data_IF_976307153248
#
_entry.id   IF_976307153248
#
_cell.length_a   1.000
_cell.length_b   1.000
_cell.length_c   1.000
_cell.angle_alpha   90.00
_cell.angle_beta   90.00
_cell.angle_gamma   90.00
#
_symmetry.space_group_name_H-M   'P 1'
#
loop_
_entity.id
_entity.type
_entity.pdbx_description
1 polymer ?
#
# COMPACT_ATOMS: atom_id res chain seq x y z
N UNK A 1 -33.12 35.62 38.25
CA UNK A 1 -33.36 35.88 36.72
C UNK A 1 -32.06 36.63 36.08
N UNK A 2 -31.77 37.63 36.49
CA UNK A 2 -30.66 38.57 36.04
C UNK A 2 -29.09 37.76 35.93
N UNK A 3 -29.38 36.92 37.23
CA UNK A 3 -27.77 36.11 37.06
C UNK A 3 -28.06 34.90 36.24
N UNK A 4 -28.62 34.72 36.21
CA UNK A 4 -29.40 33.42 34.99
C UNK A 4 -28.99 33.74 33.62
N UNK A 5 -29.46 34.83 33.30
CA UNK A 5 -29.39 35.84 32.05
C UNK A 5 -27.82 36.31 31.28
N UNK A 6 -27.51 36.70 32.50
CA UNK A 6 -25.57 36.93 31.94
C UNK A 6 -25.03 35.36 31.72
N UNK A 7 -25.31 34.17 32.77
CA UNK A 7 -24.93 33.40 32.38
C UNK A 7 -25.17 32.46 30.57
N UNK A 8 -26.37 32.39 30.37
CA UNK A 8 -27.28 32.48 29.56
C UNK A 8 -26.08 33.23 28.12
N UNK A 9 -26.16 34.28 28.46
CA UNK A 9 -25.68 35.27 27.65
C UNK A 9 -24.29 34.67 27.13
N UNK A 10 -23.58 34.59 28.02
CA UNK A 10 -21.81 33.93 27.99
C UNK A 10 -21.92 32.40 27.59
N UNK A 11 -23.04 31.62 27.60
CA UNK A 11 -22.75 30.57 27.45
C UNK A 11 -23.38 30.55 25.31
N UNK A 12 -24.51 31.55 25.13
CA UNK A 12 -25.15 31.83 23.57
C UNK A 12 -23.61 32.50 23.12
N UNK A 13 -22.49 32.09 22.97
CA UNK A 13 -21.56 32.22 22.05
C UNK A 13 -21.09 31.21 20.65
N UNK A 14 -21.13 32.04 19.60
CA UNK A 14 -20.89 31.15 18.16
C UNK A 14 -19.61 30.35 19.04
N UNK A 15 -19.60 28.67 18.55
CA UNK A 15 -18.44 28.06 18.26
C UNK A 15 -17.77 27.75 17.24
N UNK A 16 -16.73 27.80 17.66
CA UNK A 16 -15.62 28.41 16.63
C UNK A 16 -15.49 26.71 16.01
N UNK A 17 -14.82 26.51 14.86
CA UNK A 17 -14.95 25.09 13.94
C UNK A 17 -13.29 24.81 13.71
N UNK A 18 -13.15 24.18 13.52
CA UNK A 18 -11.31 23.34 13.75
C UNK A 18 -11.56 22.56 11.98
N UNK A 19 -11.06 22.94 11.18
CA UNK A 19 -9.93 21.95 9.80
C UNK A 19 -8.83 21.61 10.77
N UNK A 20 -9.10 20.14 10.37
CA UNK A 20 -8.01 19.30 10.49
C UNK A 20 -7.60 18.63 9.07
N UNK A 21 -6.81 18.70 9.01
CA UNK A 21 -5.55 18.31 7.66
C UNK A 21 -4.36 17.34 8.23
N UNK A 22 -4.60 16.46 7.66
CA UNK A 22 -3.69 15.36 7.57
C UNK A 22 -3.17 14.66 6.50
N UNK A 23 -1.37 14.80 6.81
CA UNK A 23 -0.81 14.04 5.53
C UNK A 23 -0.23 12.76 5.73
N UNK A 24 -0.39 12.13 5.14
CA UNK A 24 0.09 10.86 5.22
C UNK A 24 1.13 10.40 4.15
N UNK A 25 2.23 9.93 4.61
CA UNK A 25 3.72 9.92 3.33
C UNK A 25 3.89 8.24 3.66
N UNK A 26 3.77 7.91 2.91
CA UNK A 26 4.46 5.93 2.93
C UNK A 26 5.42 6.03 1.32
N UNK A 27 6.62 5.60 1.91
CA UNK A 27 7.43 4.67 0.85
C UNK A 27 8.23 4.04 1.43
N UNK A 28 8.06 2.52 0.15
CA UNK A 28 8.63 1.34 0.45
C UNK A 28 9.21 1.12 -0.87
N UNK A 29 10.34 0.55 -0.44
CA UNK A 29 11.32 -0.14 -1.48
C UNK A 29 11.90 -1.48 -1.15
N UNK A 30 11.94 -2.27 -2.24
CA UNK A 30 11.37 -3.89 -2.57
C UNK A 30 12.82 -3.94 -3.58
N UNK A 31 14.31 -4.74 -2.85
CA UNK A 31 14.80 -5.36 -3.97
C UNK A 31 15.29 -6.28 -3.30
N UNK A 32 15.41 -7.36 -4.89
CA UNK A 32 15.94 -8.39 -3.96
C UNK A 32 16.79 -9.10 -5.55
N UNK A 33 18.26 -9.84 -4.94
CA UNK A 33 19.36 -10.46 -5.95
C UNK A 33 18.83 -11.73 -5.45
N UNK A 34 18.91 -12.83 -6.61
CA UNK A 34 18.90 -14.12 -6.67
C UNK A 34 20.12 -14.39 -7.52
N UNK A 35 21.19 -15.32 -7.17
CA UNK A 35 21.55 -15.92 -8.55
C UNK A 35 21.92 -17.57 -7.68
N UNK A 36 21.80 -18.32 -8.95
CA UNK A 36 22.50 -19.83 -7.91
C UNK A 36 22.41 -20.87 -9.21
N UNK A 37 23.32 -22.13 -9.39
CA UNK A 37 23.11 -23.26 -10.61
C UNK A 37 22.88 -24.08 -10.21
N UNK A 38 21.81 -24.64 -10.73
CA UNK A 38 21.70 -26.15 -10.18
C UNK A 38 21.85 -27.32 -11.33
N UNK A 39 21.86 -28.59 -10.99
CA UNK A 39 22.78 -29.32 -11.45
C UNK A 39 22.13 -31.06 -11.89
N UNK A 40 21.43 -31.39 -12.61
CA UNK A 40 20.81 -32.78 -12.61
C UNK A 40 20.83 -33.33 -13.94
N UNK A 41 21.33 -35.00 -12.82
CA UNK A 41 21.50 -35.70 -14.12
C UNK A 41 20.71 -37.16 -13.96
N UNK A 42 20.01 -37.95 -15.24
CA UNK A 42 18.88 -38.79 -15.58
C UNK A 42 18.59 -39.21 -16.69
N UNK A 43 18.08 -40.25 -16.63
CA UNK A 43 17.42 -40.80 -18.28
C UNK A 43 16.29 -40.32 -18.15
N UNK A 44 15.67 -39.74 -18.91
CA UNK A 44 14.29 -39.35 -19.78
C UNK A 44 13.28 -40.69 -19.62
N UNK A 45 14.19 -41.57 -20.30
CA UNK A 45 13.27 -42.50 -20.96
C UNK A 45 13.40 -43.97 -20.93
N UNK A 46 13.98 -44.29 -19.44
CA UNK A 46 13.82 -45.78 -19.05
C UNK A 46 14.89 -45.62 -17.32
N UNK A 47 14.36 -46.90 -16.99
CA UNK A 47 14.88 -47.17 -15.11
C UNK A 47 16.32 -46.80 -15.04
N UNK A 48 16.20 -46.00 -15.16
CA UNK A 48 18.38 -45.34 -14.78
C UNK A 48 18.03 -45.04 -13.18
N UNK A 49 18.91 -44.48 -12.41
CA UNK A 49 19.10 -43.68 -11.24
C UNK A 49 19.42 -42.45 -11.30
N UNK A 50 18.34 -41.35 -10.52
CA UNK A 50 18.56 -39.81 -10.85
C UNK A 50 19.02 -39.55 -9.88
N UNK A 51 20.43 -37.97 -9.99
CA UNK A 51 20.85 -37.83 -8.91
C UNK A 51 21.10 -36.21 -9.68
N UNK A 52 21.02 -35.42 -8.44
CA UNK A 52 21.02 -33.84 -9.03
C UNK A 52 21.27 -32.97 -7.30
N UNK A 53 21.65 -31.97 -7.33
CA UNK A 53 21.51 -30.25 -6.25
C UNK A 53 20.33 -29.75 -6.90
N UNK A 54 19.11 -29.93 -6.33
CA UNK A 54 17.39 -28.96 -6.64
C UNK A 54 17.84 -27.64 -5.29
N UNK A 55 19.20 -26.17 -5.80
CA UNK A 55 19.06 -25.36 -4.44
C UNK A 55 17.96 -23.78 -5.25
N UNK A 56 17.12 -24.63 -4.07
CA UNK A 56 16.21 -23.16 -3.72
C UNK A 56 15.26 -23.22 -5.26
N UNK A 57 13.56 -22.95 -4.91
CA UNK A 57 12.48 -22.91 -5.79
C UNK A 57 12.19 -24.10 -6.80
N UNK A 58 10.93 -23.72 -7.15
CA UNK A 58 10.29 -24.68 -8.10
C UNK A 58 11.30 -24.99 -9.54
N UNK A 59 12.23 -26.47 -8.86
CA UNK A 59 13.02 -26.96 -10.18
C UNK A 59 12.19 -28.01 -10.31
N UNK A 60 12.93 -28.37 -11.99
CA UNK A 60 12.60 -29.48 -12.28
C UNK A 60 12.62 -30.70 -11.79
N UNK A 61 11.49 -31.07 -11.85
CA UNK A 61 10.54 -32.32 -10.69
C UNK A 61 11.47 -33.38 -11.21
N UNK A 62 11.79 -34.54 -10.53
CA UNK A 62 12.26 -35.50 -10.41
C UNK A 62 11.86 -36.54 -11.05
N UNK A 63 10.73 -36.79 -11.08
CA UNK A 63 10.04 -37.50 -11.62
C UNK A 63 8.86 -37.55 -12.06
N UNK A 64 8.97 -36.29 -13.12
CA UNK A 64 7.64 -36.14 -14.26
C UNK A 64 8.76 -35.31 -15.13
N UNK A 65 7.98 -35.19 -16.30
CA UNK A 65 8.27 -34.59 -17.75
C UNK A 65 8.59 -33.43 -16.89
N UNK A 66 9.69 -32.57 -17.54
CA UNK A 66 9.81 -30.70 -17.12
C UNK A 66 9.86 -30.23 -17.78
N UNK A 67 8.63 -29.80 -18.35
CA UNK A 67 7.69 -28.77 -19.42
C UNK A 67 8.69 -27.03 -18.49
N UNK A 68 9.08 -26.68 -19.79
CA UNK A 68 9.43 -25.14 -19.43
C UNK A 68 8.42 -23.95 -18.81
N UNK A 69 7.56 -24.52 -19.03
CA UNK A 69 6.46 -23.57 -18.37
C UNK A 69 6.56 -23.46 -16.73
N UNK A 70 7.26 -24.60 -15.72
CA UNK A 70 7.37 -24.02 -14.88
C UNK A 70 8.09 -23.25 -13.97
N UNK A 71 9.64 -22.72 -15.03
CA UNK A 71 10.75 -21.86 -14.20
C UNK A 71 10.19 -20.79 -13.55
N UNK A 72 10.43 -20.15 -12.76
CA UNK A 72 10.05 -18.84 -11.77
C UNK A 72 10.47 -17.87 -12.69
N UNK A 73 10.37 -16.71 -12.71
CA UNK A 73 10.27 -14.99 -12.81
C UNK A 73 12.20 -14.82 -12.92
N UNK A 74 12.58 -14.59 -13.97
CA UNK A 74 14.56 -14.49 -13.65
C UNK A 74 14.68 -15.04 -15.49
N UNK A 75 16.43 -14.81 -15.23
CA UNK A 75 17.01 -15.46 -16.85
C UNK A 75 17.30 -16.50 -16.40
N UNK A 76 16.75 -17.76 -16.97
CA UNK A 76 16.78 -19.31 -16.98
C UNK A 76 17.83 -19.74 -17.92
N UNK A 77 18.94 -20.20 -17.35
CA UNK A 77 19.85 -20.32 -19.09
C UNK A 77 20.26 -21.97 -18.69
N UNK A 78 19.99 -23.28 -19.53
CA UNK A 78 20.19 -24.33 -19.42
C UNK A 78 20.33 -25.31 -20.47
N UNK A 79 20.66 -25.99 -20.63
CA UNK A 79 21.52 -26.95 -21.41
C UNK A 79 20.73 -28.57 -21.21
N UNK A 80 20.10 -29.15 -21.97
CA UNK A 80 19.19 -30.14 -21.88
C UNK A 80 19.88 -31.07 -23.36
N UNK A 81 20.34 -31.94 -22.93
CA UNK A 81 21.29 -33.19 -24.24
C UNK A 81 20.56 -34.54 -24.07
N UNK A 82 19.46 -34.70 -24.31
CA UNK A 82 19.35 -35.87 -24.75
C UNK A 82 20.46 -37.46 -24.69
N UNK A 83 19.81 -38.29 -24.66
CA UNK A 83 21.14 -39.31 -24.33
C UNK A 83 22.37 -39.46 -25.19
N UNK A 84 23.68 -39.26 -24.51
CA UNK A 84 24.74 -39.36 -25.65
C UNK A 84 25.38 -40.94 -25.67
N UNK A 85 24.93 -41.39 -26.62
CA UNK A 85 25.74 -42.83 -26.98
C UNK A 85 27.19 -42.74 -27.51
N UNK A 86 27.73 -42.91 -27.10
CA UNK A 86 29.24 -42.72 -27.02
C UNK A 86 29.70 -44.34 -27.46
N UNK A 87 30.57 -44.18 -28.66
CA UNK A 87 31.10 -45.77 -29.87
C UNK A 87 31.80 -46.08 -28.68
N UNK A 88 31.73 -47.58 -28.11
CA UNK A 88 32.88 -47.97 -27.21
C UNK A 88 32.75 -48.01 -25.60
N UNK A 89 31.69 -46.90 -25.37
CA UNK A 89 31.40 -46.86 -23.64
C UNK A 89 29.97 -47.04 -23.44
N UNK A 90 28.98 -47.28 -24.49
CA UNK A 90 27.74 -47.14 -23.97
C UNK A 90 27.04 -46.05 -24.01
N UNK A 91 25.50 -45.80 -23.26
CA UNK A 91 24.73 -44.56 -23.02
C UNK A 91 25.31 -43.90 -21.75
N UNK A 92 25.92 -42.90 -22.20
CA UNK A 92 26.12 -41.63 -20.75
C UNK A 92 24.75 -41.00 -20.30
N UNK A 93 24.65 -40.92 -19.21
CA UNK A 93 23.79 -39.92 -18.24
C UNK A 93 23.71 -38.66 -18.90
N UNK A 94 22.94 -38.01 -19.05
CA UNK A 94 22.23 -36.71 -19.63
C UNK A 94 22.78 -35.68 -18.39
N UNK A 95 23.73 -34.69 -18.67
CA UNK A 95 24.12 -33.71 -17.60
C UNK A 95 23.27 -32.67 -17.80
N UNK A 96 22.05 -31.98 -17.23
CA UNK A 96 21.63 -30.89 -16.94
C UNK A 96 21.87 -29.68 -16.18
N UNK A 97 22.03 -28.74 -17.07
CA UNK A 97 22.42 -27.50 -16.04
C UNK A 97 21.40 -26.32 -16.02
N UNK A 98 21.38 -25.70 -14.98
CA UNK A 98 20.44 -24.50 -15.15
C UNK A 98 20.82 -23.64 -14.49
N UNK A 99 21.73 -22.30 -14.92
CA UNK A 99 21.60 -21.12 -14.21
C UNK A 99 20.33 -20.36 -14.43
N UNK A 100 20.56 -19.96 -13.16
CA UNK A 100 19.62 -18.72 -12.77
C UNK A 100 20.22 -17.28 -12.19
N UNK A 101 19.74 -16.38 -12.84
CA UNK A 101 19.99 -14.85 -12.31
C UNK A 101 18.88 -14.19 -12.18
N UNK A 102 18.14 -13.51 -10.75
CA UNK A 102 17.57 -12.68 -10.87
C UNK A 102 18.14 -11.21 -9.85
N UNK A 103 17.48 -9.75 -10.45
CA UNK A 103 17.39 -8.75 -9.86
C UNK A 103 16.08 -7.65 -10.15
N UNK A 104 15.33 -7.64 -9.24
CA UNK A 104 14.03 -7.60 -8.47
C UNK A 104 14.17 -5.73 -7.88
N UNK A 105 13.14 -4.85 -8.34
CA UNK A 105 13.46 -3.84 -7.44
C UNK A 105 12.50 -3.01 -7.73
N UNK A 106 11.50 -2.91 -6.79
CA UNK A 106 10.10 -2.45 -6.37
C UNK A 106 10.19 -1.38 -5.90
N UNK A 107 9.23 -0.69 -5.83
CA UNK A 107 9.08 1.17 -5.08
C UNK A 107 7.41 1.22 -5.53
N UNK A 108 7.19 1.76 -4.37
CA UNK A 108 5.91 2.08 -3.91
C UNK A 108 6.15 3.80 -2.87
N UNK A 109 5.33 4.57 -3.69
CA UNK A 109 5.32 6.14 -2.93
C UNK A 109 3.71 6.56 -2.85
N UNK A 110 3.17 6.32 -1.58
CA UNK A 110 1.57 6.66 -1.35
C UNK A 110 1.72 7.80 -0.51
N UNK A 111 0.82 8.53 -0.96
CA UNK A 111 0.27 10.24 -0.38
C UNK A 111 -0.97 10.38 -0.29
N UNK A 112 -1.37 10.59 1.23
CA UNK A 112 -2.62 11.11 1.36
C UNK A 112 -3.07 11.92 2.55
N UNK A 113 -4.23 12.91 1.94
CA UNK A 113 -4.40 13.66 2.63
C UNK A 113 -5.86 13.98 3.17
N UNK A 114 -6.40 13.12 4.00
CA UNK A 114 -7.75 12.96 4.57
C UNK A 114 -7.73 14.48 5.16
N UNK A 115 -8.84 15.33 5.19
CA UNK A 115 -8.73 16.58 5.31
C UNK A 115 -11.05 16.56 6.24
N UNK A 116 -10.96 17.35 6.90
CA UNK A 116 -12.34 17.30 7.65
C UNK A 116 -12.43 18.58 8.58
N UNK A 117 -13.78 18.62 8.73
CA UNK A 117 -13.80 19.89 9.45
C UNK A 117 -14.82 19.52 10.95
N UNK A 118 -14.86 20.36 12.09
CA UNK A 118 -15.56 19.66 12.56
C UNK A 118 -16.02 20.94 13.76
N UNK A 119 -16.99 21.55 14.82
CA UNK A 119 -17.26 22.04 15.93
C UNK A 119 -16.01 21.87 16.80
N UNK A 120 -15.95 22.83 17.72
CA UNK A 120 -15.00 22.69 19.26
C UNK A 120 -16.07 22.33 20.00
N UNK A 121 -15.21 21.16 20.79
CA UNK A 121 -15.17 20.03 21.42
C UNK A 121 -16.39 18.72 20.78
N UNK A 122 -16.46 18.71 19.56
CA UNK A 122 -17.09 17.75 18.81
C UNK A 122 -16.19 16.85 17.94
N UNK A 123 -16.48 15.64 18.18
CA UNK A 123 -16.03 14.18 17.53
C UNK A 123 -16.62 14.17 16.06
N UNK A 124 -15.37 14.38 14.89
CA UNK A 124 -15.62 13.59 13.58
C UNK A 124 -14.78 13.04 13.84
N UNK A 125 -15.38 12.04 12.45
CA UNK A 125 -14.91 11.04 11.43
C UNK A 125 -15.00 10.99 10.27
N UNK A 126 -14.00 10.83 9.42
CA UNK A 126 -14.31 9.74 8.25
C UNK A 126 -13.57 8.86 7.80
N UNK A 127 -14.03 7.70 7.02
CA UNK A 127 -13.66 6.39 6.69
C UNK A 127 -13.68 6.60 4.78
N UNK A 128 -12.61 6.01 4.75
CA UNK A 128 -11.99 6.11 3.13
C UNK A 128 -11.77 4.79 2.76
N UNK A 129 -12.64 3.66 2.01
CA UNK A 129 -12.14 2.26 2.05
C UNK A 129 -13.00 1.46 1.95
N UNK A 130 -13.08 0.13 1.94
CA UNK A 130 -13.72 -1.02 1.28
C UNK A 130 -13.94 -2.18 2.24
N UNK A 131 -15.34 -2.31 1.92
CA UNK A 131 -15.89 -3.21 3.36
C UNK A 131 -15.64 -4.84 2.75
N UNK A 132 -14.65 -5.53 3.23
CA UNK A 132 -14.71 -6.94 2.49
C UNK A 132 -15.26 -7.81 3.64
N UNK A 133 -15.46 -8.82 2.88
CA UNK A 133 -15.63 -10.48 3.10
C UNK A 133 -14.50 -10.95 4.09
N UNK A 134 -14.60 -11.70 5.20
CA UNK A 134 -13.57 -12.12 6.04
C UNK A 134 -14.57 -13.73 6.28
N UNK A 135 -14.11 -14.68 6.13
CA UNK A 135 -14.64 -15.83 6.19
C UNK A 135 -13.94 -16.75 7.64
N UNK A 136 -15.41 -16.55 8.90
CA UNK A 136 -14.26 -16.78 10.13
C UNK A 136 -14.87 -18.06 10.54
N UNK A 137 -15.57 -18.61 9.81
CA UNK A 137 -16.07 -20.55 10.10
C UNK A 137 -16.66 -20.91 8.98
N UNK A 138 -16.08 -22.23 8.27
CA UNK A 138 -16.79 -23.24 7.70
C UNK A 138 -17.33 -24.44 8.18
N UNK A 139 -18.40 -24.64 8.11
CA UNK A 139 -19.09 -26.62 8.68
C UNK A 139 -19.49 -27.28 7.50
N UNK A 140 -18.83 -27.97 7.95
CA UNK A 140 -20.01 -29.63 7.13
C UNK A 140 -20.96 -30.18 7.51
N UNK A 141 -21.75 -29.62 6.66
CA UNK A 141 -23.24 -30.92 7.77
C UNK A 141 -23.00 -32.41 7.18
N UNK A 142 -22.60 -32.95 8.29
CA UNK A 142 -22.56 -34.39 7.84
C UNK A 142 -24.06 -34.94 7.59
N UNK A 143 -24.81 -34.93 6.83
CA UNK A 143 -25.77 -35.84 6.19
C UNK A 143 -25.47 -36.71 5.33
N UNK A 144 -25.37 -38.04 5.47
CA UNK A 144 -24.82 -38.49 4.26
C UNK A 144 -25.03 -38.82 2.84
N UNK A 145 -24.41 -38.16 1.95
CA UNK A 145 -24.60 -37.81 0.68
C UNK A 145 -23.81 -36.88 0.08
N UNK A 146 -23.00 -37.09 -0.78
CA UNK A 146 -21.81 -36.27 -1.77
C UNK A 146 -21.51 -34.99 -1.73
N UNK A 147 -22.40 -34.26 -0.68
CA UNK A 147 -22.43 -32.46 -0.71
C UNK A 147 -21.43 -31.88 -0.26
N UNK A 148 -19.81 -31.94 -0.77
CA UNK A 148 -19.49 -31.54 -0.04
C UNK A 148 -19.44 -29.75 -0.10
N UNK A 149 -20.37 -29.11 0.12
CA UNK A 149 -20.23 -27.41 0.32
C UNK A 149 -20.29 -26.91 1.88
N UNK A 150 -19.19 -26.41 2.08
CA UNK A 150 -19.37 -26.04 3.88
C UNK A 150 -20.28 -24.96 3.87
N UNK A 151 -20.79 -24.69 4.49
CA UNK A 151 -21.76 -23.44 4.95
C UNK A 151 -20.52 -22.90 5.69
N UNK A 152 -20.56 -21.36 5.26
CA UNK A 152 -19.13 -20.25 5.74
C UNK A 152 -19.92 -19.38 6.36
N UNK A 153 -19.91 -18.88 7.36
CA UNK A 153 -20.04 -17.93 8.61
C UNK A 153 -18.96 -16.47 7.48
N UNK A 154 -19.40 -15.42 7.22
CA UNK A 154 -19.06 -14.25 6.53
C UNK A 154 -18.81 -13.10 8.16
N UNK A 155 -17.91 -12.41 8.18
CA UNK A 155 -17.67 -11.11 8.81
C UNK A 155 -16.86 -10.09 7.68
N UNK A 156 -18.27 -9.29 8.21
CA UNK A 156 -17.35 -7.77 7.19
C UNK A 156 -16.45 -6.89 8.16
N UNK A 157 -15.11 -6.56 7.07
CA UNK A 157 -14.46 -5.85 8.16
C UNK A 157 -13.83 -4.83 7.02
N UNK A 158 -14.11 -3.11 7.60
CA UNK A 158 -13.76 -2.19 6.90
C UNK A 158 -12.13 -1.85 6.69
N UNK A 159 -11.97 -2.08 5.64
CA UNK A 159 -9.94 -1.86 5.00
C UNK A 159 -9.89 -0.41 4.42
N UNK A 160 -9.24 0.52 5.11
CA UNK A 160 -8.96 1.87 4.22
C UNK A 160 -8.37 2.96 5.28
N UNK A 161 -8.96 3.99 4.95
CA UNK A 161 -8.51 5.18 5.57
C UNK A 161 -9.56 5.76 6.64
N UNK A 162 -9.27 5.33 8.01
CA UNK A 162 -10.23 6.04 8.71
C UNK A 162 -9.31 7.18 9.55
N UNK A 163 -9.68 8.23 9.85
CA UNK A 163 -9.51 9.55 10.91
C UNK A 163 -11.02 9.75 11.85
N UNK A 164 -10.56 9.69 12.72
CA UNK A 164 -11.12 10.45 13.76
C UNK A 164 -10.73 11.15 14.73
N UNK A 165 -11.46 12.79 14.82
CA UNK A 165 -10.72 13.38 15.74
C UNK A 165 -11.75 14.19 16.97
N UNK A 166 -11.30 14.63 17.63
CA UNK A 166 -11.97 15.38 18.60
C UNK A 166 -11.14 16.83 19.01
N UNK A 167 -11.53 18.05 18.67
CA UNK A 167 -10.99 18.94 18.74
C UNK A 167 -11.00 19.85 20.14
N UNK A 168 -10.11 20.53 20.74
CA UNK A 168 -10.80 21.47 21.83
C UNK A 168 -10.16 22.78 21.77
N UNK A 169 -10.53 23.85 21.44
CA UNK A 169 -9.86 25.05 21.81
C UNK A 169 -9.47 25.49 22.86
N UNK A 170 -8.03 26.16 22.82
CA UNK A 170 -8.14 26.71 24.21
C UNK A 170 -7.77 28.27 23.94
N UNK A 171 -8.18 28.97 25.42
CA UNK A 171 -7.89 30.84 25.20
C UNK A 171 -6.75 30.82 24.32
N UNK A 172 -5.39 30.59 24.45
CA UNK A 172 -4.16 31.15 24.11
C UNK A 172 -4.19 30.81 22.46
N UNK A 173 -5.51 30.19 21.88
CA UNK A 173 -5.30 30.11 19.87
C UNK A 173 -4.89 28.93 19.64
N UNK A 174 -4.45 27.86 20.62
CA UNK A 174 -3.86 26.52 20.69
C UNK A 174 -4.79 25.54 20.73
N UNK A 175 -5.12 24.29 20.08
CA UNK A 175 -5.51 23.21 19.63
C UNK A 175 -5.00 22.16 20.05
N UNK A 176 -5.84 21.80 21.36
CA UNK A 176 -5.60 20.02 21.70
C UNK A 176 -6.69 18.96 20.71
N UNK A 177 -6.12 18.15 20.50
CA UNK A 177 -6.91 17.53 20.00
C UNK A 177 -6.67 15.69 19.85
N UNK A 178 -7.34 14.72 20.15
CA UNK A 178 -7.36 13.80 20.01
C UNK A 178 -7.92 12.94 19.17
N UNK A 179 -7.12 12.36 18.65
CA UNK A 179 -6.83 11.95 17.31
C UNK A 179 -6.47 10.16 16.91
N UNK A 180 -7.36 9.51 16.33
CA UNK A 180 -7.40 8.42 15.91
C UNK A 180 -7.53 7.81 14.32
N UNK A 181 -6.12 7.99 14.42
CA UNK A 181 -5.65 7.31 12.96
C UNK A 181 -5.60 6.15 12.52
N UNK A 182 -6.21 5.43 11.48
CA UNK A 182 -5.86 3.86 11.05
C UNK A 182 -5.95 4.41 9.31
N UNK A 183 -4.73 3.19 9.09
CA UNK A 183 -4.77 2.75 7.27
C UNK A 183 -4.35 1.63 7.44
N UNK A 184 -5.48 1.22 6.64
CA UNK A 184 -5.09 -0.71 6.51
C UNK A 184 -5.10 -0.53 4.61
N UNK A 185 -4.62 -1.72 5.09
CA UNK A 185 -4.77 -2.18 3.26
C UNK A 185 -4.47 -3.56 3.00
N UNK A 186 -5.34 -4.31 1.99
CA UNK A 186 -5.37 -5.62 1.55
C UNK A 186 -3.68 -6.23 1.28
N UNK A 187 -3.49 -7.30 1.75
CA UNK A 187 -2.26 -8.15 1.16
C UNK A 187 -2.61 -9.30 0.34
N UNK A 188 -2.28 -8.91 -0.79
CA UNK A 188 -2.78 -9.83 -2.05
C UNK A 188 -2.06 -11.18 -2.34
N UNK A 189 -1.16 -10.92 -1.82
CA UNK A 189 0.37 -11.74 -1.86
C UNK A 189 -0.25 -12.84 -0.63
N UNK A 190 -0.13 -12.59 0.60
CA UNK A 190 -0.60 -13.27 1.63
C UNK A 190 -1.82 -13.63 1.97
N UNK A 191 -2.94 -13.97 1.02
CA UNK A 191 -4.24 -14.31 0.65
C UNK A 191 -4.15 -15.53 0.48
N UNK A 192 -3.60 -16.69 1.39
CA UNK A 192 -3.34 -17.81 1.17
C UNK A 192 -5.17 -18.46 1.03
N UNK A 193 -5.12 -19.76 0.84
CA UNK A 193 -6.31 -20.30 0.72
C UNK A 193 -7.12 -20.81 2.03
N UNK A 194 -6.59 -19.52 3.14
CA UNK A 194 -7.24 -19.53 4.60
C UNK A 194 -7.93 -17.90 4.74
N UNK A 195 -7.66 -17.43 3.53
CA UNK A 195 -8.37 -16.39 4.23
C UNK A 195 -7.64 -15.09 3.54
N UNK A 196 -8.22 -13.57 3.57
CA UNK A 196 -7.47 -12.30 3.16
C UNK A 196 -6.73 -12.30 4.48
N UNK A 197 -5.47 -11.20 3.91
CA UNK A 197 -4.52 -10.75 5.48
C UNK A 197 -4.67 -9.32 4.71
N UNK A 198 -4.99 -8.36 6.02
CA UNK A 198 -4.66 -6.81 5.97
C UNK A 198 -3.85 -6.53 6.92
N UNK A 199 -2.88 -5.43 6.15
CA UNK A 199 -2.33 -4.66 7.13
C UNK A 199 -3.01 -3.56 7.79
N UNK A 200 -2.55 -3.38 8.81
CA UNK A 200 -3.34 -1.99 9.77
C UNK A 200 -2.60 -1.16 10.49
N UNK A 201 -2.01 -0.23 9.94
CA UNK A 201 -1.25 0.68 10.81
C UNK A 201 -2.37 1.67 11.53
N UNK A 202 -1.78 2.09 12.86
CA UNK A 202 -2.68 2.83 13.43
C UNK A 202 -1.79 3.52 14.93
N UNK A 203 -2.76 4.64 14.73
CA UNK A 203 -2.36 6.04 15.70
C UNK A 203 -3.04 6.33 16.49
N UNK A 204 -3.43 5.87 17.65
CA UNK A 204 -3.72 6.96 18.68
C UNK A 204 -3.35 8.17 19.99
N UNK A 205 -3.50 8.76 19.87
CA UNK A 205 -2.74 10.00 20.42
C UNK A 205 -3.19 11.38 20.89
N UNK A 206 -2.60 12.36 21.93
CA UNK A 206 -3.38 13.07 22.14
C UNK A 206 -1.94 14.32 22.36
N UNK A 207 -2.84 15.29 21.63
CA UNK A 207 -1.19 16.41 20.93
C UNK A 207 -1.94 17.62 21.33
N UNK A 208 -1.28 19.29 21.12
CA UNK A 208 -1.18 19.81 21.70
C UNK A 208 -0.68 21.00 20.57
N UNK A 209 -1.52 21.74 19.50
CA UNK A 209 -0.82 22.60 18.34
C UNK A 209 -1.39 24.33 18.04
N UNK A 210 -0.21 24.50 18.02
CA UNK A 210 -0.88 26.43 17.68
C UNK A 210 -1.53 26.17 15.93
N UNK A 211 -2.39 27.01 16.19
CA UNK A 211 -3.34 27.70 14.88
C UNK A 211 -2.41 27.41 13.58
N UNK A 212 -2.53 26.83 12.73
CA UNK A 212 -1.74 26.47 11.47
C UNK A 212 -0.82 25.76 11.37
N UNK A 213 0.35 25.20 12.30
CA UNK A 213 1.07 25.06 13.20
C UNK A 213 0.98 23.16 12.04
N UNK A 214 1.99 22.76 11.72
CA UNK A 214 1.94 21.26 11.31
C UNK A 214 2.88 20.73 12.45
N UNK A 215 2.50 19.66 12.66
CA UNK A 215 3.55 18.78 13.80
C UNK A 215 3.49 17.05 12.85
N UNK A 216 4.51 16.59 12.71
CA UNK A 216 5.01 15.15 13.31
C UNK A 216 3.91 13.75 13.88
N UNK A 217 3.15 13.37 13.79
CA UNK A 217 2.15 12.97 14.66
C UNK A 217 2.74 11.44 15.23
N UNK A 218 3.68 10.84 14.55
CA UNK A 218 4.44 9.90 14.26
C UNK A 218 5.20 9.29 12.97
N UNK A 219 5.48 8.17 12.87
CA UNK A 219 5.91 7.54 11.86
C UNK A 219 7.00 6.39 12.65
N UNK A 220 7.02 5.24 11.37
CA UNK A 220 8.04 3.94 11.23
C UNK A 220 8.72 4.31 10.19
N UNK A 221 9.81 3.74 10.72
CA UNK A 221 11.19 3.40 9.95
C UNK A 221 11.94 1.34 10.09
N UNK A 222 11.08 0.71 8.91
CA UNK A 222 11.28 -0.26 9.09
C UNK A 222 12.78 -1.17 7.42
N UNK A 223 13.45 -1.64 7.92
CA UNK A 223 14.46 -1.81 7.32
C UNK A 223 14.27 -3.83 7.92
N UNK A 224 14.37 -4.20 6.55
CA UNK A 224 14.40 -5.90 6.71
C UNK A 224 15.53 -6.15 5.74
N UNK A 225 16.11 -7.25 5.75
CA UNK A 225 17.66 -7.64 5.34
C UNK A 225 17.56 -8.91 5.45
N UNK A 226 17.19 -9.79 4.40
CA UNK A 226 17.28 -11.40 4.29
C UNK A 226 18.05 -11.76 3.45
N UNK A 227 18.93 -12.94 3.47
CA UNK A 227 19.96 -13.41 3.25
C UNK A 227 19.92 -15.18 3.27
N UNK A 228 19.26 -15.59 2.15
CA UNK A 228 19.35 -17.24 1.76
C UNK A 228 20.53 -17.80 1.36
N UNK A 229 21.78 -18.46 1.82
CA UNK A 229 22.45 -19.47 1.05
C UNK A 229 22.52 -20.59 1.05
N UNK A 230 22.43 -21.36 0.25
CA UNK A 230 22.35 -22.75 -0.64
C UNK A 230 23.19 -23.31 -0.96
N UNK A 231 24.10 -24.14 -0.47
CA UNK A 231 25.41 -24.30 -1.11
C UNK A 231 25.80 -25.74 -0.92
N UNK A 232 26.29 -26.62 -1.93
CA UNK A 232 26.75 -27.96 -1.67
C UNK A 232 28.39 -27.69 -0.86
N UNK A 233 28.16 -28.66 0.19
CA UNK A 233 29.71 -28.91 1.32
C UNK A 233 30.74 -28.93 0.74
N UNK A 234 32.07 -28.72 0.69
CA UNK A 234 33.09 -28.76 0.11
C UNK A 234 33.01 -28.12 -1.20
N UNK A 235 32.76 -28.57 -1.95
CA UNK A 235 32.49 -28.22 -3.70
C UNK A 235 32.38 -26.43 -3.59
N UNK A 236 31.64 -25.66 -2.93
CA UNK A 236 31.32 -24.49 -2.97
C UNK A 236 32.37 -23.84 -2.55
N UNK A 237 33.35 -24.02 -1.90
CA UNK A 237 34.77 -23.72 -1.24
C UNK A 237 35.78 -23.32 -2.81
N UNK A 238 35.62 -24.02 -3.69
CA UNK A 238 36.51 -24.28 -4.68
C UNK A 238 36.83 -22.56 -4.95
N UNK A 239 38.05 -21.83 -5.51
CA UNK A 239 37.87 -20.28 -5.79
C UNK A 239 37.33 -20.21 -7.59
N UNK A 240 37.13 -18.91 -8.21
CA UNK A 240 36.47 -19.55 -8.99
C UNK A 240 35.06 -20.57 -9.31
N UNK A 241 35.31 -21.43 -9.26
CA UNK A 241 34.19 -22.82 -9.44
C UNK A 241 32.77 -22.37 -8.33
N UNK A 242 32.97 -22.73 -7.30
CA UNK A 242 32.28 -22.49 -6.09
C UNK A 242 31.01 -21.84 -6.46
N UNK A 243 31.10 -20.59 -6.98
CA UNK A 243 29.92 -19.86 -7.32
C UNK A 243 29.05 -21.05 -8.58
N UNK A 244 29.33 -22.07 -8.78
CA UNK A 244 28.52 -22.75 -10.03
C UNK A 244 27.90 -24.10 -8.64
N UNK A 245 28.21 -24.29 -7.97
CA UNK A 245 27.52 -25.01 -6.56
C UNK A 245 27.18 -24.31 -5.51
N UNK A 246 26.34 -23.24 -5.70
CA UNK A 246 25.54 -22.31 -4.71
C UNK A 246 24.86 -21.73 -5.42
N UNK A 247 23.83 -20.92 -4.01
CA UNK A 247 22.25 -20.67 -4.80
C UNK A 247 22.03 -19.88 -3.30
N UNK A 248 22.26 -18.47 -4.24
CA UNK A 248 22.25 -17.28 -2.96
C UNK A 248 21.27 -16.32 -3.47
N UNK A 249 20.26 -16.00 -2.60
CA UNK A 249 19.23 -14.97 -2.47
C UNK A 249 19.14 -14.17 -1.40
N UNK A 250 19.35 -12.94 -1.81
CA UNK A 250 19.39 -11.54 -0.76
C UNK A 250 18.26 -11.35 -1.29
N UNK A 251 17.47 -10.40 0.04
CA UNK A 251 16.24 -9.24 -0.13
C UNK A 251 16.67 -8.58 0.47
N UNK A 252 16.43 -7.54 0.36
CA UNK A 252 16.03 -5.88 1.39
C UNK A 252 14.83 -5.57 1.23
N UNK A 253 14.02 -5.25 2.13
CA UNK A 253 12.84 -4.48 2.03
C UNK A 253 12.53 -2.95 3.29
N UNK A 254 12.55 -1.90 2.84
CA UNK A 254 12.17 -0.48 3.51
C UNK A 254 11.09 0.22 2.91
N UNK A 255 10.72 0.23 4.76
CA UNK A 255 9.24 0.87 4.46
C UNK A 255 9.62 2.47 5.57
N UNK A 256 9.43 3.55 5.02
CA UNK A 256 9.11 4.81 5.44
C UNK A 256 8.07 5.57 6.02
N UNK A 257 7.07 5.72 6.76
CA UNK A 257 5.92 5.81 7.16
C UNK A 257 6.06 7.10 8.16
N UNK A 258 5.71 8.36 7.30
CA UNK A 258 5.36 9.39 8.28
C UNK A 258 4.02 10.04 8.04
N UNK A 259 2.94 11.09 9.38
CA UNK A 259 2.19 10.97 9.72
C UNK A 259 1.98 12.59 10.41
N UNK A 260 2.00 13.43 9.43
CA UNK A 260 1.88 14.97 9.59
C UNK A 260 -0.03 15.12 9.91
N UNK A 261 0.13 15.99 10.67
CA UNK A 261 -1.22 17.07 10.99
C UNK A 261 -1.24 18.23 11.37
N UNK A 262 -2.26 19.40 10.48
CA UNK A 262 -2.35 20.77 11.27
C UNK A 262 -3.80 21.11 10.90
N UNK A 263 -3.91 21.73 12.66
CA UNK A 263 -5.43 22.24 12.88
C UNK A 263 -5.09 23.45 11.86
N UNK A 264 -6.49 24.22 11.63
CA UNK A 264 -7.01 25.43 11.31
C UNK A 264 -8.46 25.97 12.07
N UNK A 265 -8.27 26.87 12.86
CA UNK A 265 -9.15 27.73 13.42
C UNK A 265 -9.94 28.16 12.40
N UNK A 266 -11.33 28.14 12.21
CA UNK A 266 -12.03 28.95 11.81
C UNK A 266 -13.26 29.66 12.94
N UNK A 267 -12.70 31.40 12.99
CA UNK A 267 -14.36 31.85 13.82
C UNK A 267 -14.90 32.71 13.25
N UNK A 268 -14.96 33.07 12.47
CA UNK A 268 -15.46 34.16 10.93
C UNK A 268 -15.98 33.33 9.90
N UNK A 269 -17.36 33.43 9.40
CA UNK A 269 -17.84 33.00 7.98
C UNK A 269 -16.99 32.95 6.72
N UNK A 270 -16.13 34.85 6.60
CA UNK A 270 -15.74 34.95 5.58
C UNK A 270 -14.63 34.14 5.45
N UNK A 271 -14.10 33.55 6.79
CA UNK A 271 -12.35 32.69 6.25
C UNK A 271 -13.15 31.45 6.17
N UNK A 272 -14.24 30.49 6.62
CA UNK A 272 -14.99 29.82 6.03
C UNK A 272 -15.10 29.47 4.33
N UNK A 273 -15.55 30.61 4.24
CA UNK A 273 -15.96 30.90 2.88
C UNK A 273 -14.25 30.68 2.17
N UNK A 274 -13.79 31.53 2.16
CA UNK A 274 -12.43 31.53 1.70
C UNK A 274 -11.81 30.28 1.51
N UNK A 275 -11.53 29.22 2.54
CA UNK A 275 -11.31 28.16 2.26
C UNK A 275 -12.25 27.21 1.40
N UNK A 276 -13.44 27.28 1.54
CA UNK A 276 -14.28 26.43 1.09
C UNK A 276 -14.24 26.76 -0.84
N UNK A 277 -13.83 28.41 -1.34
CA UNK A 277 -13.92 28.96 -2.58
C UNK A 277 -12.53 27.98 -3.07
N UNK A 278 -11.35 28.00 -1.95
CA UNK A 278 -9.97 27.90 -2.58
C UNK A 278 -10.03 26.03 -2.60
N UNK A 279 -10.70 25.56 -2.11
CA UNK A 279 -10.84 24.05 -2.31
C UNK A 279 -11.83 23.47 -3.59
N UNK A 280 -12.82 24.43 -3.41
CA UNK A 280 -13.55 24.17 -4.76
C UNK A 280 -12.73 24.39 -5.93
N UNK A 281 -12.00 25.79 -6.19
CA UNK A 281 -11.33 25.94 -7.06
C UNK A 281 -10.11 24.64 -7.45
N UNK A 282 -9.33 24.43 -6.65
CA UNK A 282 -8.98 23.36 -6.17
C UNK A 282 -9.05 21.71 -7.05
N UNK A 283 -9.91 21.83 -6.73
CA UNK A 283 -10.63 20.45 -7.63
C UNK A 283 -11.03 20.52 -8.96
N UNK A 284 -11.85 21.73 -9.14
CA UNK A 284 -12.02 22.35 -11.04
C UNK A 284 -10.73 22.43 -11.71
N UNK A 285 -9.60 22.83 -10.81
CA UNK A 285 -8.14 22.80 -11.75
C UNK A 285 -8.02 21.43 -11.79
N UNK A 286 -8.16 20.42 -10.92
CA UNK A 286 -7.42 18.87 -10.91
C UNK A 286 -8.10 18.42 -11.62
N UNK A 287 -9.37 18.35 -11.89
CA UNK A 287 -10.09 18.10 -13.10
C UNK A 287 -9.46 18.60 -14.36
N UNK A 288 -9.75 19.86 -14.47
CA UNK A 288 -9.24 20.33 -15.71
C UNK A 288 -8.69 19.76 -16.54
N UNK A 289 -7.69 19.06 -15.54
CA UNK A 289 -6.11 18.29 -16.12
C UNK A 289 -6.56 16.96 -16.59
N UNK A 290 -7.69 16.42 -15.93
CA UNK A 290 -7.87 14.61 -16.27
C UNK A 290 -8.76 14.63 -17.85
N UNK A 291 -8.02 15.73 -18.62
CA UNK A 291 -8.48 15.00 -19.83
C UNK A 291 -8.02 14.02 -20.61
N UNK A 292 -8.90 12.90 -20.90
CA UNK A 292 -8.07 11.64 -21.64
C UNK A 292 -7.45 11.92 -23.09
N UNK A 293 -6.31 11.85 -23.10
CA UNK A 293 -5.70 12.13 -24.75
C UNK A 293 -6.47 11.32 -25.49
N UNK A 294 -7.01 12.70 -26.28
CA UNK A 294 -7.52 12.46 -27.45
C UNK A 294 -7.30 11.22 -28.59
N UNK A 295 -8.36 10.40 -28.30
CA UNK A 295 -7.99 8.87 -29.21
C UNK A 295 -8.51 9.09 -30.41
N UNK A 296 -8.15 8.99 -31.78
CA UNK A 296 -8.73 9.11 -33.28
C UNK A 296 -9.94 7.57 -33.38
N UNK A 297 -9.72 6.53 -32.36
CA UNK A 297 -10.77 5.56 -32.54
C UNK A 297 -11.26 5.96 -31.56
N UNK A 298 -11.86 6.59 -30.71
CA UNK A 298 -13.04 6.71 -29.68
C UNK A 298 -13.57 7.72 -29.93
N UNK A 299 -14.95 8.12 -29.35
CA UNK A 299 -15.03 9.40 -29.41
C UNK A 299 -14.58 10.44 -27.90
N UNK A 300 -14.61 11.23 -28.34
CA UNK A 300 -13.69 12.12 -26.66
C UNK A 300 -15.17 12.05 -26.16
N UNK A 301 -13.97 11.22 -24.69
CA UNK A 301 -15.10 11.45 -23.21
C UNK A 301 -14.92 13.00 -23.01
N UNK A 302 -16.02 13.68 -22.48
CA UNK A 302 -16.22 14.49 -21.90
C UNK A 302 -15.83 14.47 -20.45
N UNK A 303 -14.53 14.74 -19.66
CA UNK A 303 -14.80 14.34 -18.11
C UNK A 303 -15.97 15.33 -17.41
N UNK A 304 -16.70 14.76 -16.24
CA UNK A 304 -17.71 15.50 -15.49
C UNK A 304 -16.30 17.15 -15.19
N UNK A 305 -17.03 17.90 -14.96
CA UNK A 305 -16.34 19.25 -14.66
C UNK A 305 -17.29 20.05 -13.62
N UNK A 306 -17.18 20.66 -12.60
CA UNK A 306 -17.24 21.08 -11.66
C UNK A 306 -17.53 22.27 -12.24
N UNK A 307 -18.92 22.99 -11.56
CA UNK A 307 -19.34 24.65 -12.77
C UNK A 307 -18.11 25.77 -11.89
N UNK A 308 -18.18 26.61 -12.39
CA UNK A 308 -17.69 27.50 -11.99
C UNK A 308 -18.15 28.09 -9.68
N UNK A 309 -16.79 28.37 -9.72
CA UNK A 309 -17.64 28.96 -8.15
C UNK A 309 -18.80 30.05 -8.04
N UNK A 310 -18.64 30.84 -8.79
CA UNK A 310 -20.28 31.88 -8.78
C UNK A 310 -21.15 31.24 -9.40
N UNK A 311 -21.17 29.77 -10.22
CA UNK A 311 -22.79 29.69 -10.46
C UNK A 311 -22.94 28.01 -9.41
N UNK A 312 -21.78 27.68 -8.29
CA UNK A 312 -22.42 26.38 -7.81
C UNK A 312 -22.32 27.15 -6.45
N UNK A 313 -21.98 28.79 -5.87
CA UNK A 313 -21.88 29.63 -4.58
C UNK A 313 -22.27 30.09 -4.52
N UNK A 314 -23.42 31.10 -5.07
CA UNK A 314 -23.74 32.08 -5.94
C UNK A 314 -23.51 33.31 -5.10
N UNK A 315 -23.34 33.19 -3.65
CA UNK A 315 -23.60 33.76 -2.24
C UNK A 315 -22.11 34.10 -1.75
N UNK A 316 -21.06 33.20 -2.61
CA UNK A 316 -19.22 33.89 -2.58
C UNK A 316 -18.93 34.53 -3.46
N UNK A 317 -19.28 35.57 -4.39
CA UNK A 317 -18.38 36.51 -4.89
C UNK A 317 -18.10 37.39 -3.96
N UNK A 318 -16.52 37.34 -4.25
CA UNK A 318 -15.32 37.90 -3.61
C UNK A 318 -15.73 39.76 -3.68
N UNK A 319 -15.76 40.14 -2.30
CA UNK A 319 -15.71 41.55 -2.79
C UNK A 319 -15.01 41.76 -3.29
N UNK A 320 -14.68 43.18 -4.47
CA UNK A 320 -13.61 43.35 -4.85
C UNK A 320 -12.49 44.30 -4.44
N UNK A 321 -11.15 43.79 -4.21
CA UNK A 321 -10.36 44.25 -3.40
C UNK A 321 -9.59 43.28 -2.41
N UNK A 322 -10.02 42.34 -1.70
CA UNK A 322 -9.45 41.31 -1.00
C UNK A 322 -8.39 40.32 -1.52
N UNK A 323 -6.86 40.69 -1.74
CA UNK A 323 -6.48 39.61 -2.39
C UNK A 323 -6.38 38.14 -1.24
N UNK A 324 -6.12 37.43 -1.21
CA UNK A 324 -5.96 35.97 -0.75
C UNK A 324 -4.39 35.90 -0.29
N UNK A 325 -4.53 36.16 1.52
CA UNK A 325 -3.29 35.93 1.88
C UNK A 325 -3.02 34.25 2.06
N UNK A 326 -1.62 34.09 1.47
CA UNK A 326 -0.75 33.08 1.63
C UNK A 326 -1.14 31.98 0.78
N UNK A 327 -0.76 31.35 -0.67
CA UNK A 327 -0.72 30.41 -1.42
C UNK A 327 -0.93 29.44 -0.91
N UNK A 328 -1.52 28.04 -0.69
CA UNK A 328 -1.05 26.60 -0.27
C UNK A 328 0.43 26.96 -1.62
N UNK A 329 1.71 26.82 -1.39
CA UNK A 329 2.46 26.33 -2.19
C UNK A 329 2.35 24.75 -2.32
N UNK A 330 1.63 24.03 -2.95
CA UNK A 330 2.05 22.67 -3.81
C UNK A 330 3.75 22.38 -3.52
N UNK A 331 3.82 21.29 -3.00
CA UNK A 331 5.31 21.33 -3.50
C UNK A 331 4.87 20.68 -4.59
N UNK A 332 5.96 21.06 -5.48
CA UNK A 332 6.12 20.38 -6.80
C UNK A 332 6.50 19.08 -7.05
N UNK A 333 6.16 17.87 -7.08
CA UNK A 333 6.57 16.29 -7.23
C UNK A 333 7.29 16.55 -8.13
N UNK A 334 8.71 16.07 -8.27
CA UNK A 334 9.76 15.52 -9.69
C UNK A 334 8.52 14.35 -10.27
#
# INVERSE_FOLDING_TARGET
YRNLREVIDQLDQRRAQVVIESLIVEVSEDDANQFGVQWQTGNLNGSGGFGGVNLGGSGLNTGGSTSIDVLPTGLNVGVVRGAVTIPGIGEVLDLKVLARALKSKGGSNVLSTPNLLTLDNEAASIFVGQTIPFVTGSYVTGGGGTSNNPFQTVQREEVGLKLNVRPQISEGGTVKLDIYQEVSNVDQRASLASGTVTNKRAIDTSILLDDGQIMVLGGLLQDGYNQSDEAVPWLSRIPLLGVLFRNEARSTSKTNLMVFLRPYIIRDSGTGRNITLNRYEFMRRAQGNLRPERNWMLPDMQAPQLPSAAKAIPDLQPAAGQMPRAVIRAVPVP
#
